data_IF_968480508270
#
_entry.id   IF_968480508270
#
_cell.length_a   1.000
_cell.length_b   1.000
_cell.length_c   1.000
_cell.angle_alpha   90.00
_cell.angle_beta   90.00
_cell.angle_gamma   90.00
#
_symmetry.space_group_name_H-M   'P 1'
#
loop_
_entity.id
_entity.type
_entity.pdbx_description
1 polymer ?
#
# COMPACT_ATOMS: atom_id res chain seq x y z
N UNK A 1 -22.67 6.38 -0.96
CA UNK A 1 -21.67 7.09 -0.47
C UNK A 1 -20.74 6.27 -0.50
N UNK A 2 -19.52 6.81 -1.27
CA UNK A 2 -17.90 6.89 -1.88
C UNK A 2 -17.29 6.00 -0.48
N UNK A 3 -16.50 4.89 -0.93
CA UNK A 3 -15.66 4.54 0.26
C UNK A 3 -14.49 5.19 0.32
N UNK A 4 -13.45 5.36 1.28
CA UNK A 4 -12.56 6.38 1.51
C UNK A 4 -11.19 5.93 0.43
N UNK A 5 -10.47 6.79 1.03
CA UNK A 5 -9.17 6.70 0.28
C UNK A 5 -8.36 6.29 1.69
N UNK A 6 -7.37 5.36 0.90
CA UNK A 6 -6.01 4.93 2.44
C UNK A 6 -4.69 4.57 1.46
N UNK A 7 -3.76 4.81 2.42
CA UNK A 7 -2.29 5.12 2.21
C UNK A 7 -1.69 3.57 3.05
N UNK A 8 -1.22 2.73 2.52
CA UNK A 8 -0.66 1.58 2.61
C UNK A 8 1.20 2.00 2.65
N UNK A 9 1.49 2.06 3.63
CA UNK A 9 2.88 2.32 3.93
C UNK A 9 3.86 1.18 4.18
N UNK A 10 4.35 0.80 3.71
CA UNK A 10 5.21 -0.70 4.07
C UNK A 10 6.56 -0.48 3.45
N UNK A 11 7.32 -0.98 5.11
CA UNK A 11 8.54 -1.16 5.43
C UNK A 11 9.31 -2.23 4.63
N UNK A 12 10.02 -2.53 3.91
CA UNK A 12 10.15 -3.94 3.59
C UNK A 12 11.88 -4.30 3.62
N UNK A 13 12.25 -5.38 3.52
CA UNK A 13 13.68 -6.13 3.36
C UNK A 13 14.14 -5.28 1.38
N UNK A 14 15.29 -4.86 1.45
CA UNK A 14 16.28 -4.35 0.22
C UNK A 14 16.38 -5.23 -0.27
N UNK A 15 15.38 -5.94 -1.57
CA UNK A 15 14.70 -7.57 -1.72
C UNK A 15 14.49 -7.20 -3.10
N UNK A 16 14.85 -7.75 -4.34
CA UNK A 16 14.06 -7.38 -5.93
C UNK A 16 13.14 -7.92 -5.69
N UNK A 17 12.55 -9.21 -4.56
CA UNK A 17 10.79 -9.91 -4.69
C UNK A 17 10.32 -8.70 -3.83
N UNK A 18 10.61 -8.21 -3.01
CA UNK A 18 9.86 -6.79 -1.74
C UNK A 18 8.72 -6.66 -2.87
N UNK A 19 9.39 -5.46 -3.71
CA UNK A 19 8.06 -4.89 -4.14
C UNK A 19 7.15 -5.78 -5.25
N UNK A 20 7.85 -7.03 -5.84
CA UNK A 20 6.87 -8.13 -6.90
C UNK A 20 6.25 -8.65 -5.46
N UNK A 21 6.22 -9.10 -4.52
CA UNK A 21 5.26 -9.98 -3.74
C UNK A 21 4.06 -8.72 -3.08
N UNK A 22 4.28 -7.58 -3.07
CA UNK A 22 3.38 -6.41 -2.77
C UNK A 22 2.48 -5.97 -3.36
N UNK A 23 3.19 -5.96 -4.89
CA UNK A 23 2.07 -6.05 -5.63
C UNK A 23 1.15 -7.16 -6.46
N UNK A 24 1.83 -8.39 -6.32
CA UNK A 24 1.04 -9.41 -6.58
C UNK A 24 0.39 -9.88 -5.58
N UNK A 25 0.59 -9.02 -4.31
CA UNK A 25 -0.78 -9.59 -2.99
C UNK A 25 -1.86 -8.59 -3.16
N UNK A 26 -1.64 -7.33 -3.76
CA UNK A 26 -2.69 -6.53 -4.32
C UNK A 26 -3.34 -6.81 -5.58
N UNK A 27 -2.58 -7.51 -6.81
CA UNK A 27 -3.04 -8.27 -7.97
C UNK A 27 -4.29 -9.42 -7.33
N UNK A 28 -4.01 -9.99 -6.19
CA UNK A 28 -4.39 -11.55 -6.57
C UNK A 28 -5.63 -10.76 -5.63
N UNK A 29 -5.82 -9.89 -4.87
CA UNK A 29 -6.98 -9.38 -4.45
C UNK A 29 -8.38 -8.20 -5.67
N UNK A 30 -7.05 -8.30 -6.39
CA UNK A 30 -7.65 -7.64 -7.21
C UNK A 30 -8.05 -5.92 -7.43
N UNK A 31 -7.31 -5.31 -6.39
CA UNK A 31 -6.97 -4.30 -6.10
C UNK A 31 -5.84 -3.66 -7.18
N UNK A 32 -6.01 -2.54 -7.52
CA UNK A 32 -5.34 -1.40 -8.78
C UNK A 32 -4.58 -0.54 -7.28
N UNK A 33 -3.67 -0.28 -7.43
CA UNK A 33 -2.87 0.70 -6.64
C UNK A 33 -3.29 2.52 -7.18
N UNK A 34 -3.85 3.04 -6.93
CA UNK A 34 -3.67 4.72 -8.09
C UNK A 34 -2.58 5.26 -8.20
N UNK A 35 -1.75 4.98 -7.05
CA UNK A 35 -0.54 5.94 -6.81
C UNK A 35 0.58 4.99 -6.28
N UNK A 36 1.62 4.42 -6.26
CA UNK A 36 2.70 3.51 -6.38
C UNK A 36 3.98 4.21 -6.21
N UNK A 37 4.72 4.99 -4.62
CA UNK A 37 6.19 5.11 -4.89
C UNK A 37 6.96 4.03 -3.94
N UNK A 38 8.15 4.14 -4.56
CA UNK A 38 9.17 3.40 -3.66
C UNK A 38 10.40 3.83 -3.48
N UNK A 39 10.92 3.91 -2.39
CA UNK A 39 12.19 4.61 -1.74
C UNK A 39 12.96 3.30 -1.39
N UNK A 40 14.44 3.30 -1.98
CA UNK A 40 15.20 2.02 -1.51
C UNK A 40 16.07 3.02 -0.18
N UNK A 41 16.47 3.22 1.38
CA UNK A 41 17.09 3.89 1.92
C UNK A 41 18.31 3.11 2.75
N UNK A 42 18.67 3.40 3.55
CA UNK A 42 20.18 2.69 3.50
C UNK A 42 20.17 0.96 4.19
N UNK A 43 19.00 0.65 4.85
CA UNK A 43 18.71 -0.49 5.33
C UNK A 43 17.24 -1.29 5.37
N UNK A 44 16.54 -0.39 4.46
CA UNK A 44 15.65 -1.11 4.00
C UNK A 44 14.64 -0.26 3.20
N UNK A 45 14.13 -0.57 1.96
CA UNK A 45 12.60 0.09 1.58
C UNK A 45 11.24 0.16 1.85
N UNK A 46 11.12 1.34 1.25
CA UNK A 46 9.64 2.28 1.96
C UNK A 46 8.57 1.87 0.30
N UNK A 47 7.98 1.12 0.63
CA UNK A 47 6.38 0.84 -0.45
C UNK A 47 5.40 1.70 -0.13
N UNK A 48 5.15 3.13 -0.94
CA UNK A 48 3.78 3.34 -0.81
C UNK A 48 2.65 3.00 -1.65
N UNK A 49 1.41 2.63 -1.45
CA UNK A 49 0.14 2.46 -2.34
C UNK A 49 -0.63 2.96 -1.81
N UNK A 50 -1.54 4.26 -2.63
CA UNK A 50 -2.47 4.98 -2.62
C UNK A 50 -3.67 4.16 -2.88
N UNK A 51 -4.76 3.88 -2.53
CA UNK A 51 -6.41 3.11 -2.69
C UNK A 51 -7.01 4.02 -2.62
N UNK A 52 -7.92 4.72 -4.09
CA UNK A 52 -8.94 5.13 -3.65
C UNK A 52 -10.07 4.24 -3.53
N UNK A 53 -11.54 4.80 -3.44
CA UNK A 53 -12.77 4.01 -3.03
C UNK A 53 -12.88 2.49 -2.75
N UNK A 54 -11.64 2.39 -1.47
CA UNK A 54 -12.01 1.21 -0.68
C UNK A 54 -12.73 1.18 0.73
N UNK A 55 -13.09 0.36 0.94
CA UNK A 55 -13.70 0.87 2.15
C UNK A 55 -12.79 0.32 3.46
N UNK A 56 -12.78 0.89 4.44
CA UNK A 56 -12.23 0.56 5.69
C UNK A 56 -11.94 -0.64 6.17
N UNK A 57 -13.06 -1.83 6.25
CA UNK A 57 -12.62 -2.89 6.55
C UNK A 57 -11.99 -3.64 5.40
N UNK A 58 -11.85 -3.34 4.50
CA UNK A 58 -11.27 -4.12 3.33
C UNK A 58 -9.74 -3.59 3.50
N UNK A 59 -9.39 -2.27 3.40
CA UNK A 59 -7.92 -1.69 4.00
C UNK A 59 -7.44 -2.47 4.79
N UNK A 60 -8.40 -2.71 5.89
CA UNK A 60 -7.34 -3.39 7.35
C UNK A 60 -6.89 -4.28 6.63
N UNK A 61 -8.14 -5.60 6.57
CA UNK A 61 -7.63 -6.72 5.71
C UNK A 61 -6.65 -7.05 5.32
N UNK A 62 -5.87 -5.64 4.47
CA UNK A 62 -5.30 -5.76 3.23
C UNK A 62 -3.67 -5.73 3.82
N UNK A 63 -3.38 -4.26 4.99
CA UNK A 63 -2.74 -4.20 5.73
C UNK A 63 -2.29 -5.57 6.84
N UNK A 64 -3.13 -6.24 7.16
CA UNK A 64 -3.15 -7.25 8.02
C UNK A 64 -2.15 -8.45 7.31
N UNK A 65 -2.63 -8.71 5.80
CA UNK A 65 -2.05 -9.74 4.85
C UNK A 65 -0.78 -9.32 4.20
N UNK A 66 -0.64 -8.02 4.36
CA UNK A 66 0.90 -7.73 3.78
C UNK A 66 1.74 -7.76 4.61
N UNK A 67 1.57 -7.76 6.15
CA UNK A 67 2.36 -7.78 7.12
C UNK A 67 3.05 -9.21 7.14
N UNK A 68 2.06 -10.27 6.60
CA UNK A 68 2.10 -11.74 6.78
C UNK A 68 3.18 -12.49 5.51
N UNK A 69 3.35 -11.12 4.49
CA UNK A 69 4.70 -11.39 3.69
C UNK A 69 5.90 -11.36 4.41
N UNK A 70 7.20 -12.63 3.97
CA UNK A 70 8.02 -12.43 4.71
C UNK A 70 8.90 -11.70 4.44
N UNK A 71 9.28 -10.73 3.77
CA UNK A 71 10.16 -9.78 3.27
C UNK A 71 9.47 -8.75 4.21
N UNK A 72 8.41 -8.48 4.31
CA UNK A 72 7.60 -7.53 5.02
C UNK A 72 8.06 -7.01 6.31
N UNK A 73 8.66 -5.81 6.79
CA UNK A 73 8.85 -5.66 8.16
C UNK A 73 7.79 -5.16 8.67
N UNK A 74 6.79 -3.83 8.39
CA UNK A 74 6.17 -3.31 8.89
C UNK A 74 5.27 -2.46 7.70
N UNK A 75 3.87 -2.67 8.44
CA UNK A 75 2.27 -1.90 7.57
C UNK A 75 2.06 -0.76 8.30
N UNK A 76 2.10 0.01 7.81
CA UNK A 76 1.14 1.64 8.08
C UNK A 76 -0.19 1.96 7.28
N UNK A 77 -1.35 2.03 8.15
CA UNK A 77 -2.30 2.11 6.92
C UNK A 77 -2.73 3.57 7.24
N UNK A 78 -2.67 4.63 6.41
CA UNK A 78 -3.41 5.78 6.79
C UNK A 78 -4.51 6.07 6.01
N UNK A 79 -5.28 6.71 6.84
CA UNK A 79 -6.67 7.63 5.82
C UNK A 79 -6.31 8.86 4.91
N UNK A 80 -6.79 8.55 4.06
CA UNK A 80 -6.33 10.24 3.25
C UNK A 80 -7.43 11.01 3.03
N UNK A 81 -7.15 12.22 3.17
CA UNK A 81 -8.52 13.47 2.87
C UNK A 81 -9.03 13.14 1.88
N UNK A 82 -9.72 13.23 1.22
CA UNK A 82 -10.73 12.93 -0.12
C UNK A 82 -10.01 13.95 -0.83
N UNK A 83 -9.53 15.41 -0.27
CA UNK A 83 -9.11 16.35 -1.13
C UNK A 83 -7.62 16.10 -1.85
N UNK A 84 -6.84 15.00 -1.19
CA UNK A 84 -6.28 14.68 -1.90
C UNK A 84 -6.16 14.06 -3.18
N UNK A 85 -6.85 13.57 -3.62
CA UNK A 85 -6.82 12.80 -4.77
C UNK A 85 -7.61 13.42 -5.82
N UNK A 86 -7.55 14.40 -5.60
CA UNK A 86 -7.54 15.58 -7.01
C UNK A 86 -6.08 15.89 -7.21
N UNK A 87 -5.42 16.27 -6.40
CA UNK A 87 -3.78 16.31 -6.28
C UNK A 87 -3.10 15.12 -6.87
N UNK A 88 -3.50 13.97 -6.38
CA UNK A 88 -2.96 12.87 -6.80
C UNK A 88 -3.25 12.64 -8.62
N UNK A 89 -4.40 13.01 -8.97
CA UNK A 89 -4.78 12.84 -10.30
C UNK A 89 -4.04 13.32 -11.34
N UNK A 90 -3.75 15.03 -10.85
CA UNK A 90 -3.21 16.06 -11.07
C UNK A 90 -1.59 16.08 -12.09
#
# INVERSE_FOLDING_TARGET
>A
MSDGAWRFEVEAMIDPQSLLRVLGYFAQRSVVPDALQMRVGDDKMTISLTVFDIAEAHALVVAAKLEQIVLVQSVRLDELDPAKRERAAA
#
